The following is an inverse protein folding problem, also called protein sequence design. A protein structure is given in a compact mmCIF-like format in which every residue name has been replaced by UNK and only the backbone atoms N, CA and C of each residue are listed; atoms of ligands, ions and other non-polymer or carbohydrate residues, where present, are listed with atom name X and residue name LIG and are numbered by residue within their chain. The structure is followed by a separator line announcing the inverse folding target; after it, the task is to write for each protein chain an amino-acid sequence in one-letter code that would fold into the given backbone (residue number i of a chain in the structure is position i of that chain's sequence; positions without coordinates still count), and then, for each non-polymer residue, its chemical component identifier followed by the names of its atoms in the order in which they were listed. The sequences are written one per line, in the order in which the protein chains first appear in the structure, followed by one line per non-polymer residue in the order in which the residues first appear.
data_IF_288791004059
#
_entry.id   IF_288791004059
#
_cell.length_a   1.000
_cell.length_b   1.000
_cell.length_c   1.000
_cell.angle_alpha   90.00
_cell.angle_beta   90.00
_cell.angle_gamma   90.00
#
_symmetry.space_group_name_H-M   'P 1'
#
loop_
_entity.id
_entity.type
_entity.pdbx_description
1 polymer ?
#
# COMPACT_ATOMS: atom_id res chain seq x y z
N UNK A 1 13.29 -22.13 -28.35
CA UNK A 1 12.14 -21.52 -28.18
C UNK A 1 11.64 -20.97 -29.41
N UNK A 2 10.03 -21.50 -29.96
CA UNK A 2 9.34 -21.04 -31.34
C UNK A 2 9.59 -19.16 -30.98
N UNK A 3 10.07 -18.41 -31.99
CA UNK A 3 10.31 -17.17 -32.00
C UNK A 3 9.00 -16.59 -32.27
N UNK A 4 7.37 -17.55 -31.50
CA UNK A 4 6.32 -16.33 -31.69
C UNK A 4 5.85 -15.53 -30.62
N UNK A 5 6.78 -14.23 -31.18
CA UNK A 5 6.47 -13.52 -30.23
C UNK A 5 5.21 -12.63 -30.70
N UNK A 6 4.05 -12.02 -29.89
CA UNK A 6 2.97 -11.16 -30.29
C UNK A 6 4.08 -10.25 -30.26
N UNK A 7 3.43 -9.29 -31.34
CA UNK A 7 4.05 -7.95 -31.58
C UNK A 7 3.05 -7.32 -30.46
N UNK A 8 3.48 -6.38 -29.32
CA UNK A 8 2.68 -5.44 -28.18
C UNK A 8 2.81 -4.55 -29.12
N UNK A 9 1.18 -4.27 -28.82
CA UNK A 9 0.69 -3.20 -29.27
C UNK A 9 -0.08 -2.20 -27.78
N UNK A 10 0.25 -0.64 -27.60
CA UNK A 10 -0.23 0.06 -26.33
C UNK A 10 0.28 -0.33 -25.02
N UNK A 11 1.38 -1.61 -25.16
CA UNK A 11 2.34 -1.91 -23.85
C UNK A 11 3.52 -0.86 -23.87
N UNK A 12 3.18 -0.64 -22.21
CA UNK A 12 5.02 0.24 -22.14
C UNK A 12 5.27 -1.33 -21.40
N UNK A 13 6.66 -0.67 -20.82
CA UNK A 13 7.75 -1.28 -20.24
C UNK A 13 7.11 -1.47 -18.23
N UNK A 14 6.32 -0.14 -17.98
CA UNK A 14 5.69 -0.68 -17.00
C UNK A 14 4.15 -1.69 -16.81
N UNK A 15 3.42 -1.94 -18.07
CA UNK A 15 2.47 -2.78 -18.18
C UNK A 15 3.24 -4.28 -18.16
N UNK A 16 4.51 -5.16 -17.65
CA UNK A 16 5.12 -5.69 -17.70
C UNK A 16 5.49 -5.71 -16.11
N UNK A 17 4.72 -6.23 -15.26
CA UNK A 17 4.92 -6.84 -13.53
C UNK A 17 5.53 -8.00 -13.40
N UNK A 18 6.42 -8.07 -12.39
CA UNK A 18 7.21 -9.43 -12.40
C UNK A 18 6.58 -10.88 -11.58
N UNK A 19 5.30 -10.50 -11.52
CA UNK A 19 3.79 -11.56 -11.56
C UNK A 19 4.30 -12.78 -12.10
N UNK A 20 4.44 -14.13 -11.03
CA UNK A 20 4.54 -15.08 -12.52
C UNK A 20 3.67 -16.47 -11.72
N UNK A 21 3.48 -17.68 -12.47
CA UNK A 21 2.61 -18.40 -11.51
C UNK A 21 2.73 -18.92 -10.15
N UNK A 22 4.09 -18.96 -9.89
CA UNK A 22 4.65 -19.34 -9.04
C UNK A 22 5.23 -17.73 -7.53
N UNK A 23 4.62 -17.06 -8.50
CA UNK A 23 4.91 -16.01 -7.19
C UNK A 23 4.25 -15.12 -7.85
N UNK A 24 2.97 -14.12 -6.62
CA UNK A 24 1.85 -13.43 -6.90
C UNK A 24 1.83 -12.29 -5.86
N UNK A 25 1.98 -11.24 -6.45
CA UNK A 25 2.11 -10.06 -5.47
C UNK A 25 0.62 -9.78 -5.17
N UNK A 26 0.42 -9.10 -4.24
CA UNK A 26 -0.77 -8.18 -3.82
C UNK A 26 -1.13 -7.13 -4.83
N UNK A 27 -2.47 -6.97 -5.05
CA UNK A 27 -3.16 -5.59 -5.78
C UNK A 27 -4.13 -5.66 -4.90
N UNK A 28 -4.86 -4.55 -5.42
CA UNK A 28 -6.12 -3.82 -5.19
C UNK A 28 -7.13 -4.94 -5.21
N UNK A 29 -8.18 -5.39 -4.21
CA UNK A 29 -9.26 -6.46 -4.89
C UNK A 29 -10.46 -5.66 -5.33
N UNK A 30 -10.41 -6.07 -6.64
CA UNK A 30 -11.74 -5.59 -7.45
C UNK A 30 -13.20 -6.06 -6.84
N UNK A 31 -13.25 -7.36 -6.00
CA UNK A 31 -14.60 -7.39 -5.42
C UNK A 31 -14.79 -7.34 -4.27
N UNK A 32 -13.48 -6.42 -3.35
CA UNK A 32 -13.46 -6.29 -1.84
C UNK A 32 -13.40 -4.71 -1.35
N UNK A 33 -14.60 -4.15 -1.66
CA UNK A 33 -14.75 -2.51 -2.35
C UNK A 33 -15.47 -1.91 -2.11
N UNK A 34 -15.42 -0.43 -1.56
CA UNK A 34 -16.72 0.00 -1.85
C UNK A 34 -16.87 1.36 -2.53
N UNK A 35 -17.43 1.10 -4.32
CA UNK A 35 -17.47 2.28 -5.02
C UNK A 35 -16.56 3.03 -5.37
N UNK A 36 -14.93 2.08 -5.63
CA UNK A 36 -13.40 2.50 -5.66
C UNK A 36 -13.57 1.86 -7.80
N UNK A 37 -12.58 2.88 -8.02
CA UNK A 37 -12.46 2.29 -9.74
C UNK A 37 -11.26 1.95 -9.57
N UNK A 38 -10.59 0.84 -10.56
CA UNK A 38 -9.30 0.16 -10.35
C UNK A 38 -8.84 0.55 -12.10
N UNK A 39 -7.76 0.85 -12.00
CA UNK A 39 -6.65 0.57 -13.32
C UNK A 39 -5.79 -0.35 -12.88
N UNK A 40 -4.50 0.21 -13.65
CA UNK A 40 -2.87 -0.46 -14.15
C UNK A 40 -3.38 -1.89 -13.04
N UNK A 41 -3.79 -2.95 -13.70
CA UNK A 41 -3.53 -3.71 -13.17
C UNK A 41 -4.28 -4.64 -11.09
N UNK A 42 -4.72 -3.36 -11.37
CA UNK A 42 -5.63 -3.01 -10.03
C UNK A 42 -4.61 -2.44 -8.86
N UNK A 43 -4.01 -2.00 -9.53
CA UNK A 43 -2.51 -0.72 -8.95
C UNK A 43 -2.98 0.33 -8.74
N UNK A 44 -3.39 1.15 -9.74
CA UNK A 44 -4.49 2.35 -9.42
C UNK A 44 -5.10 2.26 -8.88
N UNK A 45 -5.76 3.09 -7.87
CA UNK A 45 -7.39 3.14 -7.36
C UNK A 45 -7.69 4.98 -7.38
N UNK A 46 -8.77 5.11 -7.77
CA UNK A 46 -9.64 6.35 -7.78
C UNK A 46 -11.16 6.47 -7.07
N UNK A 47 -11.87 7.38 -6.98
CA UNK A 47 -13.07 7.14 -6.36
C UNK A 47 -13.41 8.43 -5.52
N UNK A 48 -14.74 8.34 -5.35
CA UNK A 48 -15.00 9.81 -4.49
C UNK A 48 -16.26 8.58 -3.31
N UNK A 49 -15.43 8.34 -2.47
CA UNK A 49 -15.95 7.13 -1.61
C UNK A 49 -15.45 7.49 -0.09
N UNK A 50 -16.37 8.47 0.40
CA UNK A 50 -16.48 9.53 1.51
C UNK A 50 -16.60 8.50 2.78
N UNK A 51 -17.24 7.61 2.71
CA UNK A 51 -17.60 5.79 3.65
C UNK A 51 -16.99 4.93 3.33
N UNK A 52 -15.88 4.34 3.25
CA UNK A 52 -15.57 2.94 2.55
C UNK A 52 -13.93 3.33 2.37
N UNK A 53 -13.90 1.54 2.16
CA UNK A 53 -12.31 1.36 1.59
C UNK A 53 -12.59 0.72 0.26
N UNK A 54 -11.47 0.29 -0.10
CA UNK A 54 -10.71 -1.29 -0.88
C UNK A 54 -9.92 -1.92 -0.27
N UNK A 55 -10.09 -3.38 -0.03
CA UNK A 55 -8.55 -4.11 0.62
C UNK A 55 -7.42 -4.97 -0.57
N UNK A 56 -6.25 -5.17 -0.18
CA UNK A 56 -5.96 -6.01 -0.95
C UNK A 56 -5.87 -7.10 -1.17
N UNK A 57 -5.49 -8.52 -1.87
CA UNK A 57 -5.63 -9.71 -2.12
C UNK A 57 -5.13 -10.53 -1.36
N UNK A 58 -3.87 -10.05 -1.28
CA UNK A 58 -3.20 -11.00 -0.06
C UNK A 58 -3.12 -10.05 1.40
N UNK A 59 -2.99 -10.82 2.10
CA UNK A 59 -2.70 -10.09 3.80
C UNK A 59 -2.11 -11.16 4.34
N UNK A 60 -1.54 -10.54 5.76
CA UNK A 60 -0.40 -11.59 6.82
C UNK A 60 -0.98 -11.85 7.87
N UNK A 61 -0.63 -12.52 8.63
CA UNK A 61 -1.05 -13.13 10.38
C UNK A 61 -0.05 -13.25 10.94
N UNK A 62 1.36 -13.33 10.36
CA UNK A 62 2.71 -13.11 10.55
C UNK A 62 3.37 -12.32 9.97
N UNK A 63 4.57 -12.26 10.19
CA UNK A 63 6.05 -11.84 9.52
C UNK A 63 5.49 -10.12 9.47
N UNK A 64 7.21 -9.75 8.17
CA UNK A 64 7.11 -8.30 8.76
C UNK A 64 7.01 -8.14 7.30
N UNK A 65 6.35 -6.89 7.07
CA UNK A 65 5.66 -6.37 5.35
C UNK A 65 5.98 -5.37 5.24
N UNK A 66 5.89 -4.58 3.65
CA UNK A 66 5.89 -3.54 3.04
C UNK A 66 5.33 -3.09 2.44
N UNK A 67 4.52 -1.92 2.05
CA UNK A 67 4.00 -1.55 0.47
C UNK A 67 4.37 0.07 0.56
N UNK A 68 3.87 0.81 -0.50
CA UNK A 68 4.11 1.90 -0.67
C UNK A 68 2.92 2.15 -1.61
N UNK A 69 2.83 3.43 -1.65
CA UNK A 69 1.52 4.05 -2.81
C UNK A 69 2.07 5.83 -2.76
N UNK A 70 2.04 5.90 -4.31
CA UNK A 70 2.47 7.28 -4.96
C UNK A 70 1.11 8.23 -5.30
N UNK A 71 0.93 9.31 -4.54
CA UNK A 71 -0.06 10.13 -4.57
C UNK A 71 -0.20 10.71 -6.12
N UNK A 72 -0.79 10.40 -6.90
CA UNK A 72 -1.12 11.20 -8.41
C UNK A 72 -2.06 11.89 -8.30
N UNK A 73 -3.04 12.11 -7.72
CA UNK A 73 -3.72 13.40 -7.50
C UNK A 73 -4.14 13.70 -6.14
N UNK A 74 -3.73 14.92 -5.34
CA UNK A 74 -4.13 15.45 -4.12
C UNK A 74 -5.92 15.12 -3.97
N UNK A 75 -5.87 14.91 -2.55
CA UNK A 75 -7.28 15.14 -2.14
C UNK A 75 -6.85 14.95 -0.99
N UNK A 76 -7.39 15.66 0.81
CA UNK A 76 -6.72 15.54 1.45
C UNK A 76 -7.27 14.77 2.12
N UNK A 77 -8.58 13.61 2.30
CA UNK A 77 -8.70 12.48 2.74
C UNK A 77 -8.46 11.13 2.07
N UNK A 78 -7.72 11.58 1.03
CA UNK A 78 -7.07 9.83 0.37
C UNK A 78 -6.19 9.50 0.94
N UNK A 79 -6.32 7.99 1.07
CA UNK A 79 -5.47 7.50 2.45
C UNK A 79 -4.84 6.04 2.03
N UNK A 80 -3.09 5.92 2.49
CA UNK A 80 -2.87 4.47 2.22
C UNK A 80 -3.67 3.65 3.78
N UNK A 81 -3.69 2.66 3.65
CA UNK A 81 -4.56 2.13 4.78
C UNK A 81 -4.16 0.62 5.41
N UNK A 82 -4.12 0.46 6.37
CA UNK A 82 -4.37 -1.24 6.89
C UNK A 82 -5.47 -1.40 7.38
N UNK A 83 -6.54 -2.66 7.12
CA UNK A 83 -7.61 -3.38 7.83
C UNK A 83 -7.53 -4.44 8.19
N UNK A 84 -8.24 -5.07 9.32
CA UNK A 84 -8.14 -6.61 9.46
C UNK A 84 -9.79 -6.48 8.78
N UNK A 85 -9.83 -8.23 8.58
CA UNK A 85 -10.93 -8.72 8.39
C UNK A 85 -12.10 -8.34 8.86
N UNK A 86 -12.24 -8.39 9.87
CA UNK A 86 -13.86 -7.38 10.43
C UNK A 86 -13.65 -6.18 10.35
N UNK A 87 -12.94 -5.18 9.78
CA UNK A 87 -13.19 -4.42 9.69
C UNK A 87 -14.63 -3.78 8.25
N UNK A 88 -15.49 -2.97 8.42
CA UNK A 88 -16.83 -3.00 7.59
C UNK A 88 -16.48 -1.97 6.50
N UNK A 89 -16.02 -2.35 5.19
CA UNK A 89 -15.29 -1.30 4.32
C UNK A 89 -16.20 -0.36 3.59
N UNK A 90 -17.55 -0.40 3.84
CA UNK A 90 -18.64 -0.26 3.10
C UNK A 90 -19.35 0.92 3.65
N UNK A 91 -19.17 0.90 5.02
CA UNK A 91 -19.61 2.48 6.04
C UNK A 91 -18.37 3.07 6.87
N UNK A 92 -17.66 2.53 6.57
CA UNK A 92 -16.35 3.20 7.25
C UNK A 92 -15.30 3.83 6.79
N UNK A 93 -14.39 4.77 6.92
CA UNK A 93 -13.46 5.53 6.50
C UNK A 93 -12.11 4.73 7.78
N UNK A 94 -10.81 4.66 6.74
CA UNK A 94 -9.52 4.36 7.02
C UNK A 94 -9.30 4.76 9.05
N UNK A 95 -9.63 3.94 9.94
CA UNK A 95 -9.06 4.33 11.31
C UNK A 95 -10.16 4.83 11.97
N UNK A 96 -11.29 4.70 11.25
CA UNK A 96 -12.73 5.38 12.39
C UNK A 96 -12.99 4.08 13.30
N UNK A 97 -12.36 2.77 13.33
CA UNK A 97 -12.79 1.40 14.16
C UNK A 97 -10.89 1.30 14.75
N UNK A 98 -11.33 0.50 16.06
CA UNK A 98 -10.09 -0.70 16.16
C UNK A 98 -9.14 -1.12 14.79
N UNK A 99 -10.83 -1.64 13.79
CA UNK A 99 -10.05 -2.16 12.97
C UNK A 99 -9.26 -2.03 11.67
N UNK A 100 -9.17 -0.77 11.68
CA UNK A 100 -8.19 -0.10 10.59
C UNK A 100 -7.69 1.00 11.17
N UNK A 101 -6.84 1.17 10.36
CA UNK A 101 -5.98 2.51 10.04
C UNK A 101 -5.43 3.16 8.81
N UNK A 102 -5.41 4.46 8.94
CA UNK A 102 -5.61 5.50 7.65
C UNK A 102 -4.43 6.61 7.73
N UNK A 103 -3.40 6.76 7.54
CA UNK A 103 -2.59 7.77 6.60
C UNK A 103 -2.98 8.77 5.67
N UNK A 104 -3.48 9.81 6.00
CA UNK A 104 -4.02 10.38 4.99
C UNK A 104 -3.27 11.72 4.23
N UNK A 105 -3.87 11.96 3.28
CA UNK A 105 -2.58 13.17 2.73
C UNK A 105 -2.92 14.35 2.90
N UNK A 106 -3.99 14.58 3.55
CA UNK A 106 -4.00 16.16 4.58
C UNK A 106 -2.82 16.25 5.97
N UNK A 107 -1.92 15.16 6.29
CA UNK A 107 -1.30 14.93 7.26
C UNK A 107 -2.05 13.86 8.85
N UNK A 108 -3.21 13.79 8.84
CA UNK A 108 -3.96 13.06 9.79
C UNK A 108 -3.60 11.14 9.96
N UNK A 109 -3.41 10.79 10.70
CA UNK A 109 -3.03 9.62 10.85
C UNK A 109 -4.55 8.95 12.09
N UNK A 110 -5.28 7.81 11.24
CA UNK A 110 -6.60 8.15 12.30
C UNK A 110 -6.43 6.17 12.65
N UNK A 111 -6.78 6.08 13.65
CA UNK A 111 -7.14 5.08 14.42
C UNK A 111 -8.17 5.03 15.50
N UNK A 112 -9.15 4.11 15.82
CA UNK A 112 -10.22 4.48 16.44
C UNK A 112 -10.63 5.89 17.26
N UNK A 113 -11.12 6.58 15.16
CA UNK A 113 -11.77 7.98 15.33
C UNK A 113 -10.83 8.94 16.00
N UNK A 114 -9.64 8.76 16.39
CA UNK A 114 -8.01 9.38 17.14
C UNK A 114 -7.32 9.95 15.73
N UNK A 115 -6.97 11.12 15.80
CA UNK A 115 -6.33 11.29 14.75
C UNK A 115 -5.45 12.42 14.86
N UNK A 116 -3.87 11.83 14.71
CA UNK A 116 -2.68 12.10 14.95
C UNK A 116 -1.93 12.90 14.08
N UNK A 117 -1.45 13.76 14.11
CA UNK A 117 -0.53 14.44 12.59
C UNK A 117 0.65 14.19 12.89
N UNK A 118 0.74 14.19 11.26
CA UNK A 118 2.21 13.99 10.75
C UNK A 118 2.60 14.86 9.48
N UNK A 119 3.53 14.63 8.60
CA UNK A 119 3.52 15.13 7.38
C UNK A 119 2.66 15.34 6.55
N UNK A 120 2.03 15.95 6.13
CA UNK A 120 1.10 16.25 5.02
C UNK A 120 1.91 15.93 3.27
N UNK A 121 1.11 15.08 2.74
CA UNK A 121 1.73 14.49 1.18
C UNK A 121 0.84 15.99 0.20
N UNK A 122 1.68 15.78 -0.99
CA UNK A 122 0.85 16.51 -2.01
C UNK A 122 1.17 15.89 -3.10
N UNK A 123 0.37 15.66 -4.41
CA UNK A 123 0.48 14.70 -5.53
C UNK A 123 2.04 14.85 -6.09
N UNK A 124 2.30 13.71 -6.35
CA UNK A 124 3.46 13.01 -6.76
C UNK A 124 4.60 12.87 -5.39
N UNK A 125 4.10 12.76 -4.15
CA UNK A 125 4.95 12.11 -2.82
C UNK A 125 4.66 11.11 -2.57
N UNK A 126 5.57 10.20 -1.86
CA UNK A 126 5.09 8.65 -1.89
C UNK A 126 4.91 8.06 -0.71
N UNK A 127 3.72 8.04 -0.24
CA UNK A 127 3.71 6.94 1.24
C UNK A 127 4.20 5.43 1.46
N UNK A 128 4.32 5.06 2.71
CA UNK A 128 4.95 4.06 2.80
C UNK A 128 4.54 3.50 4.42
N UNK A 129 4.45 2.21 4.18
CA UNK A 129 3.71 1.60 4.93
C UNK A 129 4.78 0.26 5.50
N UNK A 130 5.18 0.10 6.84
CA UNK A 130 5.60 -1.14 7.04
C UNK A 130 5.03 -1.52 8.59
N UNK A 131 4.91 -2.71 8.74
CA UNK A 131 4.22 -3.19 9.57
C UNK A 131 4.59 -4.88 9.90
N UNK A 132 4.63 -4.70 11.08
CA UNK A 132 5.24 -6.36 12.00
C UNK A 132 3.66 -6.75 12.79
N UNK A 133 3.46 -8.08 12.04
CA UNK A 133 2.28 -8.97 12.11
C UNK A 133 1.94 -9.56 13.55
N UNK A 134 3.18 -10.20 13.72
CA UNK A 134 3.89 -10.59 15.15
C UNK A 134 3.58 -9.56 16.12
N UNK A 135 3.79 -8.79 16.01
CA UNK A 135 3.72 -7.66 17.36
C UNK A 135 2.70 -6.78 16.97
N UNK A 136 1.89 -6.68 16.11
CA UNK A 136 1.35 -5.47 15.98
C UNK A 136 1.68 -4.53 15.45
N UNK A 137 3.08 -3.81 15.35
CA UNK A 137 3.32 -2.25 15.17
C UNK A 137 3.30 -2.17 13.83
N UNK A 138 2.72 -0.88 13.58
CA UNK A 138 2.93 -0.21 12.26
C UNK A 138 3.61 1.55 12.20
N UNK A 139 4.32 1.08 11.27
CA UNK A 139 4.96 2.42 11.12
C UNK A 139 4.05 3.04 9.50
N UNK A 140 3.96 4.56 9.43
CA UNK A 140 4.41 5.24 8.24
C UNK A 140 5.10 5.99 7.99
N UNK A 141 5.42 6.19 6.68
CA UNK A 141 6.90 7.05 5.72
C UNK A 141 6.12 7.74 4.73
N UNK A 142 6.87 9.11 4.56
CA UNK A 142 6.78 9.77 3.42
C UNK A 142 8.12 10.09 3.10
N UNK A 143 7.74 9.70 1.38
CA UNK A 143 9.24 10.51 0.83
C UNK A 143 10.84 9.62 1.47
N UNK A 144 10.65 7.87 1.87
CA UNK A 144 11.54 7.53 2.71
C UNK A 144 11.94 8.17 4.32
N UNK A 145 11.26 9.10 4.58
CA UNK A 145 10.82 9.23 6.08
C UNK A 145 10.17 8.90 7.46
N UNK A 146 10.43 8.02 7.83
CA UNK A 146 9.47 7.64 8.66
C UNK A 146 9.00 9.00 9.88
N UNK A 147 7.53 8.29 9.94
CA UNK A 147 7.25 9.46 11.18
C UNK A 147 7.01 8.91 12.56
N UNK A 148 7.11 10.03 13.40
CA UNK A 148 7.20 9.49 14.62
C UNK A 148 8.72 9.10 15.01
N UNK A 149 9.68 9.39 14.42
CA UNK A 149 11.28 9.12 14.96
C UNK A 149 11.12 7.59 14.36
N UNK A 150 10.38 7.32 13.53
CA UNK A 150 10.10 5.55 13.66
C UNK A 150 11.40 4.94 12.70
N UNK A 151 11.89 3.85 13.47
CA UNK A 151 12.90 2.54 13.11
C UNK A 151 12.17 1.76 12.78
N UNK A 152 11.80 1.32 11.41
CA UNK A 152 10.64 -0.31 11.68
C UNK A 152 12.01 -1.67 12.09
N UNK A 153 13.07 -1.21 11.30
CA UNK A 153 14.60 -2.30 11.29
C UNK A 153 14.61 -2.25 12.48
N UNK A 154 14.36 -1.56 13.56
CA UNK A 154 14.83 -1.29 14.88
C UNK A 154 13.63 -1.94 15.70
N UNK A 155 12.05 -2.09 15.19
CA UNK A 155 10.99 -2.23 16.06
C UNK A 155 10.62 -1.17 16.74
N UNK A 156 11.62 0.53 16.24
CA UNK A 156 11.34 1.64 17.41
C UNK A 156 10.41 2.43 16.66
N UNK A 157 9.66 3.41 17.31
CA UNK A 157 9.00 4.76 16.92
C UNK A 157 7.84 4.24 15.79
N UNK A 158 6.84 3.40 16.39
CA UNK A 158 5.92 3.01 15.66
C UNK A 158 4.51 4.08 16.27
N UNK A 159 4.10 4.23 14.86
CA UNK A 159 2.65 5.35 14.94
C UNK A 159 1.26 4.44 15.55
N UNK A 160 1.09 3.40 15.25
CA UNK A 160 0.40 2.63 15.98
C UNK A 160 0.77 0.86 16.30
N UNK A 161 0.06 0.45 17.51
CA UNK A 161 0.12 -0.99 17.90
C UNK A 161 -1.33 -1.31 17.69
N UNK A 162 -1.42 -2.90 17.37
CA UNK A 162 -2.92 -3.47 17.02
C UNK A 162 -2.92 -5.00 17.93
N UNK A 163 -3.51 -5.09 18.12
CA UNK A 163 -4.02 -6.72 18.47
C UNK A 163 -4.68 -7.21 17.36
N UNK A 164 -4.31 -7.44 16.09
CA UNK A 164 -4.98 -7.75 14.82
C UNK A 164 -4.37 -9.41 15.00
N UNK A 165 -5.41 -10.05 14.24
CA UNK A 165 -4.90 -11.74 13.87
C UNK A 165 -4.62 -11.52 12.50
N UNK A 166 -4.87 -10.62 11.73
CA UNK A 166 -4.63 -10.49 10.08
C UNK A 166 -4.58 -9.01 9.70
N UNK A 167 -3.69 -8.97 8.55
CA UNK A 167 -3.50 -7.60 8.08
C UNK A 167 -3.85 -7.59 6.91
N UNK A 168 -4.23 -6.71 6.39
CA UNK A 168 -4.40 -6.17 4.51
C UNK A 168 -4.20 -5.39 4.59
N UNK A 169 -3.99 -4.98 3.29
CA UNK A 169 -3.76 -3.68 2.72
C UNK A 169 -5.27 -2.69 2.44
N UNK A 170 -4.79 -1.45 2.79
CA UNK A 170 -6.52 -0.95 2.13
C UNK A 170 -6.18 0.15 1.45
N UNK A 171 -7.05 0.93 0.93
CA UNK A 171 -6.89 1.96 0.55
C UNK A 171 -7.87 2.37 0.51
N UNK A 172 -7.95 4.09 0.45
CA UNK A 172 -9.29 4.97 0.39
C UNK A 172 -9.30 6.21 -0.37
N UNK A 173 -9.54 6.68 -1.19
CA UNK A 173 -9.93 7.55 -2.35
C UNK A 173 -11.26 8.52 -2.23
N UNK A 174 -11.21 9.74 -1.93
CA UNK A 174 -11.74 10.72 -2.28
C UNK A 174 -11.84 11.72 -3.16
N UNK A 175 -12.96 12.27 -3.67
CA UNK A 175 -13.62 13.74 -4.63
C UNK A 175 -12.51 13.18 -5.82
N UNK A 176 -11.68 13.61 -5.77
CA UNK A 176 -10.01 13.32 -7.03
C UNK A 176 -9.04 12.73 -6.68
N UNK A 177 -9.13 12.35 -5.79
CA UNK A 177 -8.08 11.80 -5.09
C UNK A 177 -7.74 10.38 -6.27
N UNK A 178 -6.24 9.83 -6.05
CA UNK A 178 -5.81 8.96 -6.98
C UNK A 178 -4.22 8.62 -6.49
N UNK A 179 -4.67 7.53 -6.35
CA UNK A 179 -3.48 6.53 -5.29
C UNK A 179 -3.13 5.48 -6.14
N UNK A 180 -1.80 5.50 -6.38
CA UNK A 180 -1.02 4.06 -7.28
C UNK A 180 -0.47 3.04 -6.15
N UNK A 181 -0.61 2.06 -6.01
CA UNK A 181 -0.39 1.30 -5.27
C UNK A 181 0.99 0.81 -5.60
N UNK A 182 2.39 0.40 -5.37
CA UNK A 182 3.41 -0.80 -5.42
C UNK A 182 3.63 -1.61 -3.98
N UNK A 183 2.99 -2.81 -3.89
CA UNK A 183 3.30 -4.16 -3.46
C UNK A 183 5.41 -4.83 -3.60
N UNK A 184 5.48 -4.37 -4.65
CA UNK A 184 7.08 -4.74 -5.31
C UNK A 184 6.79 -5.42 -6.67
N UNK A 185 5.67 -4.63 -7.51
CA UNK A 185 5.19 -5.07 -8.81
C UNK A 185 6.31 -3.59 -9.84
N UNK A 186 5.89 -2.93 -9.18
CA UNK A 186 6.95 -1.63 -10.56
C UNK A 186 6.88 -0.08 -9.28
N UNK A 187 7.62 0.19 -9.26
CA UNK A 187 8.27 1.37 -8.78
C UNK A 187 8.70 2.76 -9.29
N UNK A 188 8.22 2.39 -10.74
CA UNK A 188 7.17 3.31 -11.70
C UNK A 188 6.22 3.80 -11.73
N UNK A 189 5.63 3.54 -10.53
CA UNK A 189 3.73 3.76 -10.41
C UNK A 189 3.10 4.15 -11.46
N UNK A 190 3.22 2.69 -12.94
CA UNK A 190 2.39 3.13 -14.05
C UNK A 190 3.24 4.19 -14.76
N UNK A 191 4.16 4.64 -15.05
CA UNK A 191 5.03 6.01 -15.82
C UNK A 191 5.07 6.27 -14.88
N UNK A 192 4.70 6.94 -13.54
CA UNK A 192 4.92 8.71 -12.63
C UNK A 192 5.93 8.35 -11.97
N UNK A 193 6.77 7.95 -12.06
CA UNK A 193 8.04 8.23 -11.91
C UNK A 193 8.96 7.40 -12.68
N UNK A 194 10.75 7.61 -11.95
CA UNK A 194 11.39 7.12 -12.91
C UNK A 194 11.84 5.91 -12.00
N UNK A 195 11.92 4.52 -12.44
CA UNK A 195 12.00 3.25 -11.55
C UNK A 195 13.25 2.87 -11.11
N UNK A 196 13.42 2.76 -9.48
CA UNK A 196 14.10 2.55 -8.80
C UNK A 196 15.19 0.96 -8.57
N UNK A 197 14.24 0.52 -8.75
CA UNK A 197 14.09 -1.08 -8.41
C UNK A 197 14.68 -1.72 -7.31
N UNK A 198 14.45 -1.12 -6.68
CA UNK A 198 14.82 -1.88 -4.91
C UNK A 198 14.14 -3.30 -4.79
N UNK A 199 14.69 -4.33 -4.29
CA UNK A 199 14.19 -5.56 -3.93
C UNK A 199 14.32 -5.34 -2.57
N UNK A 200 13.17 -6.57 -2.12
CA UNK A 200 13.45 -6.84 -0.34
C UNK A 200 14.53 -7.87 -0.28
N UNK A 201 15.12 -8.24 1.30
CA UNK A 201 15.76 -8.90 1.33
C UNK A 201 16.09 -10.22 0.81
N UNK A 202 14.75 -10.97 0.29
CA UNK A 202 14.62 -12.19 -0.30
C UNK A 202 15.02 -12.03 -1.57
N UNK A 203 15.43 -10.82 -2.73
CA UNK A 203 15.64 -10.17 -3.73
C UNK A 203 14.22 -10.23 -3.95
N UNK A 204 13.04 -9.96 -3.75
CA UNK A 204 12.26 -9.99 -4.58
C UNK A 204 11.50 -8.40 -4.63
N UNK A 205 10.97 -7.73 -5.82
CA UNK A 205 10.18 -6.82 -5.56
C UNK A 205 11.05 -5.80 -6.32
N UNK A 206 10.22 -4.60 -6.65
CA UNK A 206 11.04 -3.26 -7.31
C UNK A 206 9.93 -2.02 -6.91
N UNK A 207 10.88 -2.01 -5.58
CA UNK A 207 10.51 -1.11 -4.82
C UNK A 207 10.69 0.24 -5.26
N UNK A 208 10.32 1.45 -5.21
CA UNK A 208 10.66 2.99 -5.31
C UNK A 208 11.80 3.11 -4.11
N UNK A 209 11.43 3.10 -2.48
CA UNK A 209 12.30 2.95 -1.38
C UNK A 209 12.61 1.63 -1.59
N UNK A 210 13.71 1.29 -1.02
CA UNK A 210 14.13 0.29 -0.24
C UNK A 210 13.43 -0.20 0.90
N UNK A 211 12.70 -1.60 1.07
CA UNK A 211 12.07 -1.82 2.44
C UNK A 211 13.32 -2.15 3.34
N UNK A 212 12.44 -1.57 4.58
CA UNK A 212 13.44 -2.02 5.92
C UNK A 212 13.90 -3.41 6.19
N UNK A 213 15.27 -3.33 6.94
CA UNK A 213 15.45 -4.36 6.72
C UNK A 213 14.95 -5.24 8.04
N UNK A 214 14.68 -6.60 7.46
CA UNK A 214 13.70 -7.64 7.66
C UNK A 214 12.73 -6.90 7.21
N UNK A 215 11.94 -6.56 6.47
CA UNK A 215 10.18 -6.62 5.88
C UNK A 215 10.78 -6.76 4.33
N UNK A 216 9.56 -7.82 4.13
CA UNK A 216 9.42 -7.93 2.57
C UNK A 216 8.55 -7.46 1.66
N UNK A 217 8.41 -8.12 0.70
CA UNK A 217 7.32 -7.95 0.01
C UNK A 217 6.18 -8.79 0.13
N UNK A 218 5.07 -7.86 0.01
CA UNK A 218 3.67 -9.03 0.42
C UNK A 218 3.33 -9.93 -1.28
N UNK A 219 3.84 -11.16 -1.40
CA UNK A 219 3.57 -11.67 -1.90
C UNK A 219 3.98 -13.49 -1.71
N UNK A 220 3.15 -14.06 -2.55
CA UNK A 220 3.54 -15.48 -2.54
C UNK A 220 4.30 -16.00 -1.74
N UNK A 221 5.24 -15.74 -2.55
CA UNK A 221 7.06 -16.53 -1.83
C UNK A 221 7.74 -16.20 -0.83
N UNK A 222 6.86 -14.97 0.10
CA UNK A 222 7.67 -14.43 1.29
C UNK A 222 6.12 -14.90 2.35
N UNK A 223 5.14 -15.56 2.10
CA UNK A 223 4.30 -16.34 2.58
C UNK A 223 4.50 -17.27 3.38
#
# INVERSE_FOLDING_TARGET
GNDNHFTPSNLNAYDVVPDSPTNNYCVLNSVDKDGHTNAEGNLEVSGNVIYGMQRGTIGATSGKWYFEARLNTYQGDTAIALANEDENIFTRFSGETTNSVGYLADNRFFYNSGATNYSSLSAGNIFQIAFDADTGKIWIGKNNTWQNSGDPANGTGSVQTVSWNFFLPAARTVGSGVLHYNFGQDSSFGGHSTAQNNADGNGYGDFYYAPPTGFFALNTKNL
#
